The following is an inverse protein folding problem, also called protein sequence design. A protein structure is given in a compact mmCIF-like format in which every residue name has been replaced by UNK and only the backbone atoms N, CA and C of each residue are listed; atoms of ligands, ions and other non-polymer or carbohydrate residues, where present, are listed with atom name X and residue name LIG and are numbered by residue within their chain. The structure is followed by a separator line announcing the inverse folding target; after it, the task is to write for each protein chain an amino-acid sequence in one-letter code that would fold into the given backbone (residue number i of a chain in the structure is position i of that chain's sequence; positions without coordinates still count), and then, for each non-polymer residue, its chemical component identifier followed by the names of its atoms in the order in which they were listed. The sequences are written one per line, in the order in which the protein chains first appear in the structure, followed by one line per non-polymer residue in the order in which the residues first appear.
data_IF_187459456734
#
_entry.id   IF_187459456734
#
_cell.length_a   1.000
_cell.length_b   1.000
_cell.length_c   1.000
_cell.angle_alpha   90.00
_cell.angle_beta   90.00
_cell.angle_gamma   90.00
#
_symmetry.space_group_name_H-M   'P 1'
#
loop_
_entity.id
_entity.type
_entity.pdbx_description
1 polymer ?
#
# COMPACT_ATOMS: atom_id res chain seq x y z
N UNK A 1 -29.42 7.52 -3.86
CA UNK A 1 -28.42 7.66 -3.48
C UNK A 1 -26.98 7.09 -4.42
N UNK A 2 -26.32 7.43 -5.26
CA UNK A 2 -25.08 7.17 -5.99
C UNK A 2 -24.24 6.56 -4.66
N UNK A 3 -23.98 5.52 -5.05
CA UNK A 3 -22.74 5.15 -4.56
C UNK A 3 -21.38 4.43 -5.73
N UNK A 4 -20.11 5.30 -5.40
CA UNK A 4 -19.29 4.34 -6.83
C UNK A 4 -18.06 3.24 -5.92
N UNK A 5 -17.95 1.99 -6.43
CA UNK A 5 -18.00 0.58 -6.17
C UNK A 5 -15.83 1.14 -6.75
N UNK A 6 -15.18 1.83 -5.95
CA UNK A 6 -13.88 1.89 -6.42
C UNK A 6 -13.25 0.15 -6.27
N UNK A 7 -13.54 -0.61 -5.24
CA UNK A 7 -12.74 -1.78 -4.93
C UNK A 7 -13.28 -2.59 -6.41
N UNK A 8 -14.41 -2.45 -7.03
CA UNK A 8 -14.29 -3.24 -8.17
C UNK A 8 -13.80 -2.94 -9.13
N UNK A 9 -13.75 -1.38 -9.45
CA UNK A 9 -12.80 -0.64 -10.46
C UNK A 9 -11.29 -0.95 -10.27
N UNK A 10 -10.34 -1.04 -9.12
CA UNK A 10 -9.29 -1.22 -8.98
C UNK A 10 -9.19 -3.01 -8.82
N UNK A 11 -9.77 -3.64 -9.26
CA UNK A 11 -9.71 -4.96 -9.38
C UNK A 11 -10.68 -5.71 -10.57
N UNK A 12 -10.87 -4.55 -11.62
CA UNK A 12 -11.48 -4.79 -12.78
C UNK A 12 -10.39 -5.93 -13.79
N UNK A 13 -10.61 -7.26 -13.89
CA UNK A 13 -9.65 -7.68 -14.96
C UNK A 13 -9.71 -7.60 -16.48
N UNK A 14 -10.69 -6.58 -16.45
CA UNK A 14 -10.56 -5.79 -18.34
C UNK A 14 -9.82 -5.00 -18.45
N UNK A 15 -9.04 -4.14 -17.13
CA UNK A 15 -8.38 -2.62 -16.97
C UNK A 15 -6.84 -3.51 -16.12
N UNK A 16 -6.98 -4.50 -15.33
CA UNK A 16 -5.67 -5.09 -14.84
C UNK A 16 -6.10 -6.22 -15.07
N UNK A 17 -4.70 -6.44 -15.95
CA UNK A 17 -4.10 -8.33 -15.39
C UNK A 17 -3.99 -8.95 -13.93
N UNK A 18 -4.10 -10.02 -14.12
CA UNK A 18 -3.94 -10.69 -13.02
C UNK A 18 -4.25 -9.33 -11.34
N UNK A 19 -5.73 -9.20 -11.62
CA UNK A 19 -6.14 -8.20 -10.70
C UNK A 19 -5.86 -8.23 -9.13
N UNK A 20 -6.19 -9.71 -8.83
CA UNK A 20 -6.12 -10.14 -7.20
C UNK A 20 -4.52 -10.44 -6.46
N UNK A 21 -3.48 -9.95 -7.45
CA UNK A 21 -2.36 -10.03 -6.71
C UNK A 21 -1.66 -8.65 -6.98
N UNK A 22 -0.06 -8.74 -5.92
CA UNK A 22 0.30 -7.88 -5.36
C UNK A 22 1.52 -7.90 -6.52
N UNK A 23 1.05 -6.58 -6.74
CA UNK A 23 2.58 -6.44 -8.47
C UNK A 23 2.61 -4.75 -7.99
N UNK A 24 3.67 -4.43 -7.43
CA UNK A 24 4.15 -3.11 -7.33
C UNK A 24 4.05 -2.60 -8.44
N UNK A 25 4.83 -3.48 -9.76
CA UNK A 25 5.94 -2.94 -10.56
C UNK A 25 4.58 -2.24 -11.68
N UNK A 26 3.57 -2.76 -11.55
CA UNK A 26 2.77 -2.68 -12.58
C UNK A 26 2.04 -1.12 -12.81
N UNK A 27 2.26 -0.62 -11.42
CA UNK A 27 2.41 0.91 -11.82
C UNK A 27 3.41 1.95 -12.25
N UNK A 28 4.81 1.21 -12.19
CA UNK A 28 5.88 1.61 -12.71
C UNK A 28 6.03 2.31 -14.34
N UNK A 29 5.74 3.24 -14.89
CA UNK A 29 6.55 3.57 -16.04
C UNK A 29 4.91 5.52 -16.29
N UNK A 30 5.28 5.62 -15.10
CA UNK A 30 4.51 7.16 -15.08
C UNK A 30 2.96 6.79 -15.64
N UNK A 31 2.10 5.62 -15.83
CA UNK A 31 1.24 5.08 -16.11
C UNK A 31 0.22 4.90 -15.13
N UNK A 32 -0.02 5.45 -13.91
CA UNK A 32 -0.40 5.31 -12.87
C UNK A 32 -1.95 5.68 -13.24
N UNK A 33 -2.78 4.62 -13.49
CA UNK A 33 -4.52 4.97 -14.41
C UNK A 33 -3.98 5.21 -15.84
N UNK A 34 -3.40 4.54 -16.82
CA UNK A 34 -3.11 4.51 -18.07
C UNK A 34 -5.00 4.45 -18.98
N UNK A 35 -5.77 4.14 -18.00
CA UNK A 35 -7.24 4.85 -17.92
C UNK A 35 -7.40 5.44 -16.93
N UNK A 36 -7.96 7.12 -17.38
CA UNK A 36 -8.15 7.77 -16.47
C UNK A 36 -9.18 7.64 -14.95
N UNK A 37 -9.57 6.17 -15.14
CA UNK A 37 -10.73 5.50 -14.08
C UNK A 37 -10.54 4.35 -13.65
N UNK A 38 -9.12 3.91 -13.72
CA UNK A 38 -9.18 2.81 -13.35
C UNK A 38 -8.80 2.43 -11.93
N UNK A 39 -7.91 3.77 -11.63
CA UNK A 39 -7.41 3.97 -10.42
C UNK A 39 -8.25 5.22 -9.40
N UNK A 40 -8.44 5.40 -8.45
CA UNK A 40 -9.72 6.06 -7.56
C UNK A 40 -8.97 5.97 -5.84
N UNK A 41 -7.77 5.87 -5.65
CA UNK A 41 -7.91 6.04 -4.41
C UNK A 41 -7.88 6.99 -3.47
N UNK A 42 -7.61 7.92 -4.06
CA UNK A 42 -8.57 9.29 -3.21
C UNK A 42 -9.49 10.04 -3.73
N UNK A 43 -10.32 9.41 -4.92
CA UNK A 43 -11.55 9.93 -6.07
C UNK A 43 -10.92 10.99 -6.46
N UNK A 44 -11.90 11.41 -7.46
CA UNK A 44 -11.58 12.25 -8.67
C UNK A 44 -12.74 13.55 -8.39
N UNK A 45 -11.87 14.78 -9.43
CA UNK A 45 -13.19 15.97 -9.17
C UNK A 45 -13.14 16.56 -8.33
N UNK A 46 -13.99 17.71 -8.28
CA UNK A 46 -14.22 17.93 -6.99
C UNK A 46 -14.56 17.92 -6.14
N UNK A 47 -14.81 16.69 -5.81
CA UNK A 47 -15.01 16.05 -3.92
C UNK A 47 -13.74 15.17 -4.02
N UNK A 48 -12.92 15.01 -4.75
CA UNK A 48 -11.54 14.11 -4.74
C UNK A 48 -11.32 14.63 -2.83
N UNK A 49 -10.52 13.49 -2.54
CA UNK A 49 -9.62 13.92 -1.33
C UNK A 49 -8.50 14.98 -1.52
N UNK A 50 -8.80 15.84 -0.31
CA UNK A 50 -7.60 17.28 -0.04
C UNK A 50 -6.52 16.70 0.14
N UNK A 51 -6.41 15.65 1.72
CA UNK A 51 -5.38 14.67 1.60
C UNK A 51 -4.83 14.12 0.65
N UNK A 52 -5.17 14.13 -0.34
CA UNK A 52 -3.95 13.04 -1.24
C UNK A 52 -2.50 13.47 -1.59
N UNK A 53 -1.93 14.71 -1.21
CA UNK A 53 -1.22 15.15 -1.94
C UNK A 53 0.05 14.86 -0.34
N UNK A 54 -1.06 15.07 0.72
CA UNK A 54 -0.32 14.40 1.68
C UNK A 54 0.37 13.17 2.64
N UNK A 55 -1.05 11.88 2.31
CA UNK A 55 -1.10 10.70 2.59
C UNK A 55 -0.15 10.55 1.59
N UNK A 56 0.20 10.80 0.64
CA UNK A 56 1.35 10.23 -0.52
C UNK A 56 2.71 10.76 -0.29
N UNK A 57 3.15 11.58 0.37
CA UNK A 57 3.98 12.09 1.12
C UNK A 57 4.41 11.27 2.59
N UNK A 58 3.70 11.23 3.24
CA UNK A 58 3.93 10.38 4.31
C UNK A 58 3.74 8.39 4.28
N UNK A 59 3.20 8.45 2.86
CA UNK A 59 3.63 6.91 3.29
C UNK A 59 4.56 6.71 2.26
N UNK A 60 5.16 7.37 1.48
CA UNK A 60 6.47 7.44 0.69
C UNK A 60 7.63 7.39 2.04
N UNK A 61 7.18 8.34 2.65
CA UNK A 61 8.47 8.48 4.00
C UNK A 61 8.26 7.18 5.14
N UNK A 62 7.03 6.83 5.49
CA UNK A 62 6.98 5.61 6.40
C UNK A 62 7.23 4.52 5.70
N UNK A 63 7.08 4.01 4.41
CA UNK A 63 7.53 2.93 3.96
C UNK A 63 8.71 3.09 3.70
N UNK A 64 9.87 3.84 3.25
CA UNK A 64 11.09 4.54 3.37
C UNK A 64 12.03 4.12 4.40
N UNK A 65 11.34 4.78 5.33
CA UNK A 65 12.17 4.61 6.58
C UNK A 65 11.64 3.15 7.73
N UNK A 66 10.52 2.60 6.83
CA UNK A 66 10.89 0.78 7.48
C UNK A 66 11.39 -0.01 6.63
N UNK A 67 11.80 0.43 5.07
CA UNK A 67 12.52 -0.36 4.50
C UNK A 67 14.32 -0.51 5.03
N UNK A 68 14.51 1.16 5.07
CA UNK A 68 15.68 1.17 5.65
C UNK A 68 16.21 1.21 6.87
N UNK A 69 15.71 1.15 7.68
CA UNK A 69 15.44 0.64 9.38
C UNK A 69 15.91 0.01 9.92
N UNK A 70 14.67 -1.47 8.87
CA UNK A 70 14.48 -2.63 9.37
C UNK A 70 14.55 -3.70 8.58
N UNK A 71 14.81 -4.74 9.13
CA UNK A 71 14.67 -6.41 8.57
C UNK A 71 13.57 -6.58 8.76
N UNK A 72 12.75 -6.98 7.65
CA UNK A 72 11.49 -7.70 7.71
C UNK A 72 11.57 -9.56 7.44
N UNK A 73 10.75 -10.11 8.62
CA UNK A 73 10.39 -11.87 8.95
C UNK A 73 8.89 -11.69 8.60
N UNK A 74 8.81 -12.86 7.88
CA UNK A 74 7.18 -12.97 8.07
C UNK A 74 6.75 -14.28 8.82
N UNK A 75 6.29 -14.43 9.82
CA UNK A 75 5.67 -15.70 10.64
C UNK A 75 3.88 -15.89 10.19
N UNK A 76 3.87 -17.14 9.84
CA UNK A 76 2.47 -17.21 9.34
C UNK A 76 1.83 -16.67 7.96
N UNK A 77 0.52 -17.67 7.67
CA UNK A 77 -0.01 -17.63 6.35
C UNK A 77 -0.93 -16.22 5.88
N UNK A 78 -0.12 -15.21 5.59
CA UNK A 78 -1.37 -13.79 5.06
C UNK A 78 -1.96 -14.20 4.09
N UNK A 79 -3.53 -13.40 4.46
CA UNK A 79 -4.23 -12.93 3.33
C UNK A 79 -5.54 -12.31 3.98
N UNK A 80 -5.59 -11.03 4.58
CA UNK A 80 -6.62 -10.64 5.25
C UNK A 80 -6.01 -9.76 6.18
N UNK A 81 -6.11 -8.20 6.33
CA UNK A 81 -5.79 -7.09 7.47
C UNK A 81 -7.54 -6.74 8.14
N UNK A 82 -8.51 -7.53 7.18
CA UNK A 82 -9.96 -6.91 7.62
C UNK A 82 -10.85 -7.58 7.96
N UNK A 83 -9.84 -9.37 7.84
CA UNK A 83 -11.17 -10.63 8.55
C UNK A 83 -9.71 -11.09 9.69
N UNK A 84 -10.27 -11.58 10.60
CA UNK A 84 -9.47 -12.30 11.41
C UNK A 84 -9.16 -13.73 11.39
N UNK A 85 -8.00 -13.83 11.00
CA UNK A 85 -7.56 -15.28 11.21
C UNK A 85 -7.88 -16.34 11.99
N UNK A 86 -7.94 -17.56 11.67
CA UNK A 86 -7.38 -18.61 12.43
C UNK A 86 -5.58 -18.69 12.73
N UNK A 87 -4.97 -17.94 11.62
CA UNK A 87 -3.21 -18.02 12.34
C UNK A 87 -3.72 -16.44 11.76
N UNK A 88 -2.66 -15.34 12.73
CA UNK A 88 -2.67 -13.83 12.42
C UNK A 88 -1.53 -14.27 11.79
N UNK A 89 -1.20 -12.72 10.91
CA UNK A 89 -0.13 -12.63 10.36
C UNK A 89 0.90 -11.74 10.99
N UNK A 90 1.95 -12.36 11.29
CA UNK A 90 2.81 -11.49 12.17
C UNK A 90 4.25 -11.60 11.54
N UNK A 91 4.28 -9.94 11.26
CA UNK A 91 5.63 -9.31 11.01
C UNK A 91 6.89 -8.90 12.08
N UNK A 92 7.83 -9.75 12.04
CA UNK A 92 8.59 -9.75 13.19
C UNK A 92 9.74 -8.42 12.11
N UNK A 93 9.48 -7.13 12.83
CA UNK A 93 10.72 -6.51 12.14
C UNK A 93 12.11 -6.26 13.36
N UNK A 94 13.19 -6.37 12.94
CA UNK A 94 14.31 -6.15 13.58
C UNK A 94 15.07 -5.04 12.78
N UNK A 95 15.94 -3.67 13.97
CA UNK A 95 16.53 -2.72 13.34
C UNK A 95 17.62 -3.37 12.88
N UNK A 96 17.99 -2.98 11.70
CA UNK A 96 19.40 -3.07 11.31
C UNK A 96 20.28 -2.50 12.05
N UNK A 97 21.74 -3.35 11.95
CA UNK A 97 23.17 -2.36 12.60
C UNK A 97 23.68 -0.59 12.41
N UNK A 98 22.89 -0.90 11.33
CA UNK A 98 23.45 0.39 10.79
C UNK A 98 22.87 1.71 11.59
N UNK A 99 21.38 1.32 12.06
CA UNK A 99 20.40 1.86 12.77
C UNK A 99 20.55 1.91 14.63
N UNK A 100 21.04 0.58 14.98
CA UNK A 100 21.64 0.87 16.17
C UNK A 100 21.58 1.95 17.07
N UNK A 101 23.20 2.38 16.73
CA UNK A 101 23.57 4.21 17.08
C UNK A 101 22.21 5.17 17.41
N UNK A 102 21.50 5.04 16.38
CA UNK A 102 20.48 5.65 16.31
C UNK A 102 19.37 5.54 17.24
N UNK A 103 19.04 4.27 17.58
CA UNK A 103 17.60 3.58 18.38
C UNK A 103 18.15 3.78 20.15
N UNK A 104 19.72 3.64 20.01
CA UNK A 104 19.92 3.53 21.65
C UNK A 104 20.67 4.73 22.24
N UNK A 105 20.37 5.91 21.83
CA UNK A 105 20.28 7.56 21.96
C UNK A 105 19.03 8.12 22.17
N UNK A 106 18.06 7.36 22.09
CA UNK A 106 17.12 8.00 22.19
C UNK A 106 16.39 7.41 23.53
#
# INVERSE_FOLDING_TARGET
MLMVNAWAIHRDPTIWEDPGSFRPERHGNGEVGGQAYGFLPFGMGRRSCPGSGLANKVMCLVLGSLIQCFEWERKGEGRGITMLKATPLVAMCRARECMNAVFLTM
#
